data_IF_187518563344
#
_entry.id   IF_187518563344
#
_cell.length_a   1.000
_cell.length_b   1.000
_cell.length_c   1.000
_cell.angle_alpha   90.00
_cell.angle_beta   90.00
_cell.angle_gamma   90.00
#
_symmetry.space_group_name_H-M   'P 1'
#
loop_
_entity.id
_entity.type
_entity.pdbx_description
1 polymer ?
#
# COMPACT_ATOMS: atom_id res chain seq x y z
N UNK A 1 -31.35 12.56 -6.38
CA UNK A 1 -29.87 13.15 -6.48
C UNK A 1 -28.85 12.14 -6.67
N UNK A 2 -28.17 12.07 -7.81
CA UNK A 2 -27.16 10.28 -8.10
C UNK A 2 -26.17 10.89 -7.07
N UNK A 3 -26.27 9.59 -5.93
CA UNK A 3 -25.20 9.68 -4.95
C UNK A 3 -23.83 9.05 -5.95
N UNK A 4 -22.97 10.06 -6.70
CA UNK A 4 -21.55 9.80 -6.77
C UNK A 4 -20.52 9.46 -5.41
N UNK A 5 -20.45 8.22 -4.99
CA UNK A 5 -19.27 7.77 -3.92
C UNK A 5 -18.05 8.58 -4.42
N UNK A 6 -17.96 9.77 -4.06
CA UNK A 6 -16.40 10.04 -4.23
C UNK A 6 -15.30 9.59 -3.12
N UNK A 7 -14.29 8.82 -4.05
CA UNK A 7 -13.01 8.38 -3.28
C UNK A 7 -12.36 9.46 -2.74
N UNK A 8 -12.32 9.47 -0.84
CA UNK A 8 -11.41 10.29 -0.65
C UNK A 8 -10.13 9.83 -0.70
N UNK A 9 -8.98 10.40 -1.08
CA UNK A 9 -7.39 10.34 -1.38
C UNK A 9 -6.46 10.72 -0.17
N UNK A 10 -7.09 11.68 0.10
CA UNK A 10 -6.32 13.24 0.92
C UNK A 10 -5.68 11.91 2.04
N UNK A 11 -3.99 12.43 2.09
CA UNK A 11 -2.73 11.84 2.98
C UNK A 11 -2.27 10.42 2.23
N UNK A 12 -2.99 9.76 1.33
CA UNK A 12 -2.89 8.51 1.14
C UNK A 12 -1.56 8.35 0.42
N UNK A 13 -0.36 7.85 1.08
CA UNK A 13 0.48 7.48 0.38
C UNK A 13 0.36 5.88 0.12
N UNK A 14 1.46 5.94 -1.16
CA UNK A 14 1.21 4.81 -2.16
C UNK A 14 2.89 3.83 -2.63
N UNK A 15 2.97 2.92 -1.78
CA UNK A 15 4.38 2.02 -1.38
C UNK A 15 4.89 1.50 -2.61
N UNK A 16 5.22 1.59 -3.88
CA UNK A 16 5.63 1.14 -4.67
C UNK A 16 6.77 -0.63 -4.53
N UNK A 17 5.57 -1.99 -5.17
CA UNK A 17 6.46 -3.06 -4.97
C UNK A 17 7.10 -3.40 -6.55
N UNK A 18 6.72 -2.62 -7.68
CA UNK A 18 6.95 -3.19 -8.85
C UNK A 18 7.63 -4.43 -9.11
N UNK A 19 8.36 -4.91 -9.44
CA UNK A 19 9.05 -5.68 -9.16
C UNK A 19 10.25 -6.10 -8.03
N UNK A 20 10.24 -5.24 -7.18
CA UNK A 20 11.18 -5.77 -6.14
C UNK A 20 10.93 -6.94 -4.88
N UNK A 21 9.95 -7.26 -5.36
CA UNK A 21 9.44 -9.03 -4.44
C UNK A 21 10.34 -10.19 -5.22
N UNK A 22 10.91 -9.68 -6.96
CA UNK A 22 12.25 -10.28 -7.48
C UNK A 22 11.63 -11.58 -7.47
N UNK A 23 10.63 -12.06 -7.95
CA UNK A 23 10.55 -13.37 -8.56
C UNK A 23 9.78 -14.20 -7.34
N UNK A 24 10.19 -13.93 -5.62
CA UNK A 24 9.97 -14.68 -4.66
C UNK A 24 8.65 -14.37 -3.55
N UNK A 25 7.67 -15.03 -3.98
CA UNK A 25 6.33 -15.17 -3.00
C UNK A 25 6.61 -14.63 -1.68
N UNK A 26 7.80 -15.25 -0.78
CA UNK A 26 8.12 -15.05 0.52
C UNK A 26 8.34 -13.73 0.75
N UNK A 27 9.55 -13.14 -0.05
CA UNK A 27 10.01 -11.87 -0.19
C UNK A 27 8.80 -10.88 -0.30
N UNK A 28 7.95 -11.08 -1.23
CA UNK A 28 6.86 -10.00 -1.41
C UNK A 28 6.19 -10.30 -0.21
N UNK A 29 5.64 -11.27 0.36
CA UNK A 29 4.98 -10.80 1.99
C UNK A 29 5.53 -10.23 2.64
N UNK A 30 6.53 -10.56 2.85
CA UNK A 30 8.16 -9.92 3.67
C UNK A 30 7.80 -8.70 3.39
N UNK A 31 8.04 -7.98 2.34
CA UNK A 31 7.86 -6.36 1.89
C UNK A 31 6.24 -5.64 2.44
N UNK A 32 5.21 -6.17 1.99
CA UNK A 32 3.54 -6.05 2.42
C UNK A 32 3.90 -5.70 4.48
N UNK A 33 4.17 -6.93 5.18
CA UNK A 33 4.70 -6.95 6.02
C UNK A 33 4.92 -5.81 6.86
N UNK A 34 6.51 -5.71 6.24
CA UNK A 34 7.00 -4.39 6.92
C UNK A 34 6.69 -2.97 6.47
N UNK A 35 6.08 -2.82 5.16
CA UNK A 35 5.30 -1.62 4.81
C UNK A 35 3.90 -1.23 5.85
N UNK A 36 3.35 -2.66 5.99
CA UNK A 36 2.27 -2.39 6.84
C UNK A 36 2.62 -1.92 8.52
N UNK A 37 3.30 -3.01 8.65
CA UNK A 37 4.26 -2.38 10.06
C UNK A 37 5.04 -0.55 10.36
N UNK A 38 5.29 -0.49 9.37
CA UNK A 38 5.62 1.44 9.12
C UNK A 38 4.55 2.12 9.22
N UNK A 39 3.77 2.06 8.36
CA UNK A 39 2.50 2.80 8.03
C UNK A 39 1.10 2.55 9.45
N UNK A 40 1.48 1.82 9.86
CA UNK A 40 0.80 1.51 11.70
C UNK A 40 1.89 2.47 12.66
N UNK A 41 3.02 2.38 12.58
CA UNK A 41 3.93 2.92 13.54
C UNK A 41 3.69 4.87 13.57
N UNK A 42 3.72 4.69 12.22
CA UNK A 42 3.55 6.33 11.98
C UNK A 42 2.34 7.14 11.94
N UNK A 43 0.97 6.06 11.81
CA UNK A 43 -0.36 6.72 11.58
C UNK A 43 -0.37 7.18 9.99
N UNK A 44 0.39 6.46 8.96
CA UNK A 44 0.21 6.68 7.60
C UNK A 44 -0.96 6.12 7.15
N UNK A 45 -1.97 6.72 5.94
CA UNK A 45 -2.66 6.29 5.53
C UNK A 45 -2.25 5.83 4.60
N UNK A 46 -2.18 3.86 4.35
CA UNK A 46 -0.81 3.61 3.01
C UNK A 46 -2.00 2.89 2.34
N UNK A 47 -1.40 3.13 1.06
CA UNK A 47 -1.37 1.84 -0.32
C UNK A 47 -0.27 1.06 -0.70
N UNK A 48 -0.06 0.25 -0.78
CA UNK A 48 0.77 -0.82 -1.41
C UNK A 48 0.53 -1.40 -3.01
N UNK A 49 1.11 -0.68 -3.91
CA UNK A 49 1.01 -0.85 -5.62
C UNK A 49 1.33 -2.38 -5.88
N UNK A 50 1.17 -3.34 -7.09
CA UNK A 50 1.95 -4.00 -7.21
C UNK A 50 2.28 -3.45 -9.33
N UNK A 51 2.92 -4.46 -9.90
CA UNK A 51 3.24 -4.30 -10.95
C UNK A 51 2.35 -4.78 -12.18
#
# INVERSE_FOLDING_TARGET
MNGERKFDFSNLFTFEMANNHQGSLEHGKRIIAEVGKIAKEFGIRAALKLQ
#
